data_IF_907216361993
#
_entry.id   IF_907216361993
#
_cell.length_a   1.000
_cell.length_b   1.000
_cell.length_c   1.000
_cell.angle_alpha   90.00
_cell.angle_beta   90.00
_cell.angle_gamma   90.00
#
_symmetry.space_group_name_H-M   'P 1'
#
loop_
_entity.id
_entity.type
_entity.pdbx_description
1 polymer ?
#
# COMPACT_ATOMS: atom_id res chain seq x y z
N UNK A 1 -30.21 11.75 -5.57
CA UNK A 1 -29.33 10.63 -5.61
C UNK A 1 -30.21 9.65 -5.12
N UNK A 2 -29.23 8.21 -5.55
CA UNK A 2 -29.75 7.38 -5.04
C UNK A 2 -29.63 6.65 -3.93
N UNK A 3 -31.16 6.26 -3.28
CA UNK A 3 -31.04 5.50 -2.17
C UNK A 3 -30.85 3.77 -2.06
N UNK A 4 -29.86 3.28 -1.08
CA UNK A 4 -29.56 1.81 -0.85
C UNK A 4 -30.70 1.18 -0.82
N UNK A 5 -30.86 0.06 -1.76
CA UNK A 5 -31.53 -0.78 -1.51
C UNK A 5 -31.83 -2.39 -1.50
N UNK A 6 -30.21 -2.30 -1.87
CA UNK A 6 -29.96 -3.78 -1.96
C UNK A 6 -28.32 -3.68 -1.06
N UNK A 7 -27.58 -4.78 -0.21
CA UNK A 7 -25.81 -4.53 -0.25
C UNK A 7 -26.17 -6.52 -0.32
N UNK A 8 -25.37 -6.92 -0.53
CA UNK A 8 -24.88 -8.28 -0.81
C UNK A 8 -23.31 -8.31 -0.79
N UNK A 9 -23.13 -9.41 -0.35
CA UNK A 9 -21.70 -10.05 0.50
C UNK A 9 -21.68 -11.70 -0.42
N UNK A 10 -20.29 -11.76 -1.00
CA UNK A 10 -20.16 -12.98 -1.44
C UNK A 10 -18.36 -13.16 -1.38
N UNK A 11 -18.08 -14.58 -0.85
CA UNK A 11 -16.64 -14.62 -0.96
C UNK A 11 -16.27 -14.97 -2.11
N UNK A 12 -14.57 -14.51 -2.61
CA UNK A 12 -14.35 -14.67 -3.53
C UNK A 12 -12.66 -15.00 -3.43
N UNK A 13 -11.33 -15.51 -4.73
CA UNK A 13 -10.52 -15.23 -4.10
C UNK A 13 -9.46 -15.14 -4.69
N UNK A 14 -8.54 -14.16 -3.89
CA UNK A 14 -7.31 -13.51 -3.58
C UNK A 14 -6.65 -14.01 -4.79
N UNK A 15 -4.93 -13.34 -4.96
CA UNK A 15 -4.21 -13.97 -6.06
C UNK A 15 -3.33 -14.42 -5.75
N UNK A 16 -3.37 -14.97 -4.10
CA UNK A 16 -3.22 -16.03 -3.44
C UNK A 16 -4.05 -17.14 -3.73
N UNK A 17 -4.85 -17.25 -4.33
CA UNK A 17 -5.66 -18.31 -3.89
C UNK A 17 -6.50 -18.68 -2.97
N UNK A 18 -6.76 -17.35 -1.31
CA UNK A 18 -7.12 -17.35 -0.20
C UNK A 18 -8.44 -16.84 -0.54
N UNK A 19 -9.66 -17.17 0.05
CA UNK A 19 -10.96 -16.64 0.16
C UNK A 19 -10.24 -14.75 0.62
N UNK A 20 -11.29 -14.25 0.15
CA UNK A 20 -12.13 -12.83 0.64
C UNK A 20 -13.01 -12.27 0.38
N UNK A 21 -13.53 -10.81 0.96
CA UNK A 21 -15.12 -10.62 0.73
C UNK A 21 -15.23 -9.53 -0.12
N UNK A 22 -16.45 -9.95 -1.12
CA UNK A 22 -16.51 -8.92 -1.95
C UNK A 22 -18.05 -8.50 -2.00
N UNK A 23 -18.02 -7.21 -2.05
CA UNK A 23 -19.50 -6.26 -1.38
C UNK A 23 -19.96 -5.58 -2.84
N UNK A 24 -21.33 -5.89 -2.96
CA UNK A 24 -22.13 -5.52 -3.98
C UNK A 24 -23.05 -4.26 -3.55
N UNK A 25 -23.65 -3.38 -3.61
CA UNK A 25 -24.23 -2.25 -3.31
C UNK A 25 -25.39 -2.02 -4.99
N UNK A 26 -26.81 -1.67 -4.39
CA UNK A 26 -27.56 -1.67 -5.60
C UNK A 26 -28.47 -0.05 -4.77
N UNK A 27 -28.62 0.80 -6.12
CA UNK A 27 -29.48 2.10 -5.66
C UNK A 27 -30.39 2.27 -6.65
N UNK A 28 -31.73 2.76 -5.79
CA UNK A 28 -33.05 2.56 -6.57
C UNK A 28 -33.41 3.47 -7.77
N UNK A 29 -31.71 4.22 -8.17
CA UNK A 29 -31.95 4.48 -9.15
C UNK A 29 -31.57 3.99 -10.77
N UNK A 30 -30.96 2.70 -10.19
CA UNK A 30 -30.30 1.68 -10.83
C UNK A 30 -28.99 1.94 -11.04
N UNK A 31 -28.26 2.65 -9.95
CA UNK A 31 -26.84 2.74 -10.23
C UNK A 31 -26.33 1.53 -8.79
N UNK A 32 -25.24 1.28 -9.80
CA UNK A 32 -24.37 -0.26 -8.66
C UNK A 32 -22.93 0.01 -8.59
N UNK A 33 -22.52 -0.39 -7.46
CA UNK A 33 -20.80 -0.35 -6.86
C UNK A 33 -20.78 -1.87 -6.77
N UNK A 34 -19.73 -2.06 -6.64
CA UNK A 34 -18.98 -3.38 -6.39
C UNK A 34 -17.35 -3.21 -5.60
N UNK A 35 -16.98 -3.71 -4.64
CA UNK A 35 -15.62 -3.63 -4.06
C UNK A 35 -15.35 -5.01 -3.82
N UNK A 36 -13.94 -5.18 -3.82
CA UNK A 36 -13.34 -6.65 -3.38
C UNK A 36 -12.13 -6.08 -2.40
N UNK A 37 -12.18 -6.63 -0.83
CA UNK A 37 -11.31 -6.61 -0.18
C UNK A 37 -9.83 -7.10 -0.23
N UNK A 38 -9.00 -6.44 -0.02
CA UNK A 38 -7.46 -6.86 0.17
C UNK A 38 -7.26 -7.38 1.56
N UNK A 39 -6.52 -8.56 1.10
CA UNK A 39 -5.64 -9.20 2.34
C UNK A 39 -4.29 -9.41 2.34
N UNK A 40 -3.99 -8.89 3.91
CA UNK A 40 -2.09 -8.97 4.41
C UNK A 40 -1.55 -10.66 4.42
N UNK A 41 -0.44 -10.67 3.86
CA UNK A 41 0.60 -11.93 4.70
C UNK A 41 0.99 -11.27 5.56
N UNK A 42 1.67 -10.28 5.87
CA UNK A 42 2.23 -9.90 7.30
C UNK A 42 1.48 -8.63 7.64
N UNK A 43 1.06 -8.47 8.83
CA UNK A 43 0.29 -7.92 9.58
C UNK A 43 0.08 -6.90 10.73
N UNK A 44 0.25 -5.53 10.67
CA UNK A 44 0.86 -4.80 11.89
C UNK A 44 0.01 -4.99 13.22
N UNK A 45 0.29 -5.40 14.56
CA UNK A 45 -0.07 -5.96 15.65
C UNK A 45 -1.99 -4.73 16.04
N UNK A 46 -1.43 -4.20 15.17
CA UNK A 46 -2.78 -2.71 15.74
C UNK A 46 -3.88 -2.39 14.31
N UNK A 47 -3.66 -3.53 13.66
CA UNK A 47 -4.58 -3.57 12.21
C UNK A 47 -5.95 -3.80 12.85
N UNK A 48 -6.73 -3.33 12.43
CA UNK A 48 -8.71 -3.60 12.21
C UNK A 48 -8.64 -5.57 11.89
N UNK A 49 -9.37 -5.92 12.74
CA UNK A 49 -9.41 -7.34 12.32
C UNK A 49 -10.35 -7.42 11.09
N UNK A 50 -9.23 -8.93 10.62
CA UNK A 50 -10.08 -8.99 9.03
C UNK A 50 -10.65 -10.72 9.95
N UNK A 51 -11.98 -10.44 9.46
CA UNK A 51 -12.66 -11.34 10.27
C UNK A 51 -12.36 -13.11 9.46
N UNK A 52 -12.04 -14.00 9.71
CA UNK A 52 -12.24 -15.37 9.60
C UNK A 52 -12.65 -16.30 10.19
N UNK A 53 -13.46 -17.59 8.97
CA UNK A 53 -14.05 -18.42 9.96
C UNK A 53 -13.33 -19.34 11.00
N UNK A 54 -12.06 -19.38 10.90
CA UNK A 54 -10.89 -20.38 11.26
C UNK A 54 -11.64 -21.92 11.42
N UNK A 55 -12.45 -22.45 10.58
CA UNK A 55 -12.91 -23.50 10.02
C UNK A 55 -12.15 -24.32 9.13
N UNK A 56 -10.92 -24.94 9.78
CA UNK A 56 -9.76 -25.82 9.26
C UNK A 56 -9.94 -27.06 8.61
N UNK A 57 -11.26 -27.01 8.04
CA UNK A 57 -12.26 -27.90 6.88
C UNK A 57 -12.00 -27.21 5.58
N UNK A 58 -12.57 -26.17 5.19
CA UNK A 58 -12.79 -25.13 4.80
C UNK A 58 -11.58 -24.49 4.33
N UNK A 59 -10.67 -24.31 3.39
CA UNK A 59 -9.45 -23.07 2.81
C UNK A 59 -8.78 -23.33 4.09
N UNK A 60 -8.19 -23.95 4.79
CA UNK A 60 -7.18 -24.03 6.07
C UNK A 60 -7.82 -23.36 7.28
N UNK A 61 -9.05 -23.02 7.41
CA UNK A 61 -9.32 -21.48 8.41
C UNK A 61 -9.33 -20.74 7.83
N UNK A 62 -9.24 -20.16 6.42
CA UNK A 62 -9.07 -18.96 5.72
C UNK A 62 -10.19 -18.42 5.42
N UNK A 63 -11.30 -19.65 5.39
CA UNK A 63 -12.71 -18.95 4.97
C UNK A 63 -13.39 -17.42 5.81
N UNK A 64 -14.11 -16.55 5.16
CA UNK A 64 -14.44 -15.38 5.04
C UNK A 64 -16.20 -15.54 5.18
N UNK A 65 -16.79 -16.63 5.66
CA UNK A 65 -18.07 -16.54 5.52
C UNK A 65 -19.09 -16.40 6.38
N UNK A 66 -18.53 -15.81 7.60
CA UNK A 66 -19.18 -15.23 8.80
C UNK A 66 -19.16 -13.36 8.07
N UNK A 67 -17.97 -13.03 8.09
CA UNK A 67 -17.96 -12.15 7.00
C UNK A 67 -19.07 -11.58 5.82
N UNK A 68 -19.05 -12.24 5.48
CA UNK A 68 -20.27 -12.38 4.20
C UNK A 68 -21.62 -12.39 4.95
N UNK A 69 -21.35 -12.92 6.01
CA UNK A 69 -23.19 -13.38 6.61
C UNK A 69 -23.42 -11.75 7.30
N UNK A 70 -22.41 -11.33 7.85
CA UNK A 70 -22.32 -9.87 8.35
C UNK A 70 -23.04 -8.96 7.56
N UNK A 71 -22.49 -8.99 6.53
CA UNK A 71 -22.71 -8.41 5.28
C UNK A 71 -24.33 -8.48 4.53
N UNK A 72 -24.83 -9.57 4.69
CA UNK A 72 -26.28 -10.01 4.19
C UNK A 72 -26.84 -9.53 4.99
N UNK A 73 -26.18 -9.54 6.45
CA UNK A 73 -27.56 -9.52 7.58
C UNK A 73 -27.49 -8.37 8.48
N UNK A 74 -26.94 -8.06 9.04
CA UNK A 74 -26.64 -6.93 10.04
C UNK A 74 -25.97 -5.67 9.15
N UNK A 75 -25.07 -5.57 8.36
CA UNK A 75 -25.13 -4.31 7.43
C UNK A 75 -26.20 -3.95 6.43
N UNK A 76 -26.25 -5.00 6.41
CA UNK A 76 -27.61 -4.99 4.82
C UNK A 76 -29.28 -4.42 5.67
N UNK A 77 -29.01 -4.77 6.52
CA UNK A 77 -30.86 -4.05 7.37
C UNK A 77 -30.56 -2.84 7.14
N UNK A 78 -29.15 -2.22 8.21
CA UNK A 78 -28.66 -1.15 8.81
C UNK A 78 -28.47 -0.30 7.66
N UNK A 79 -27.94 -0.30 6.22
CA UNK A 79 -27.89 0.31 5.77
C UNK A 79 -28.80 0.99 4.33
N UNK A 80 -29.72 0.23 4.29
CA UNK A 80 -31.01 -0.26 3.51
C UNK A 80 -31.59 1.02 3.52
N UNK A 81 -32.20 1.82 2.96
CA UNK A 81 -33.11 3.20 3.07
C UNK A 81 -31.56 4.46 3.23
N UNK A 82 -30.48 3.99 2.96
CA UNK A 82 -29.55 5.16 3.26
C UNK A 82 -29.62 5.70 1.96
N UNK A 83 -29.12 7.12 1.93
CA UNK A 83 -28.63 8.27 0.60
C UNK A 83 -26.96 7.50 0.54
N UNK A 84 -26.96 7.17 -0.27
CA UNK A 84 -25.55 5.98 -0.99
C UNK A 84 -24.52 7.28 -0.61
N UNK A 85 -25.01 8.81 -0.88
CA UNK A 85 -23.74 9.69 -0.98
C UNK A 85 -23.31 10.23 0.52
N UNK A 86 -24.17 9.86 1.65
CA UNK A 86 -23.70 10.25 3.13
C UNK A 86 -22.91 8.62 3.67
N UNK A 87 -21.52 9.17 3.03
CA UNK A 87 -20.79 7.97 3.36
C UNK A 87 -20.21 8.05 4.56
N UNK A 88 -20.46 9.29 5.46
CA UNK A 88 -19.85 9.19 7.06
C UNK A 88 -20.52 8.87 7.76
N UNK A 89 -21.99 8.98 7.65
CA UNK A 89 -23.30 8.11 8.13
C UNK A 89 -23.42 6.91 7.90
N UNK A 90 -23.28 6.30 6.43
CA UNK A 90 -22.98 4.74 6.33
C UNK A 90 -21.70 4.33 7.45
N UNK A 91 -20.55 4.93 6.65
CA UNK A 91 -19.44 4.09 7.69
C UNK A 91 -19.64 4.37 9.36
N UNK A 92 -20.46 5.35 9.65
CA UNK A 92 -19.97 5.52 11.50
C UNK A 92 -21.20 4.58 11.40
N UNK A 93 -22.20 4.75 11.45
CA UNK A 93 -23.00 3.45 11.34
C UNK A 93 -22.80 1.67 11.19
N UNK A 94 -21.99 1.47 11.04
CA UNK A 94 -21.28 0.00 10.63
C UNK A 94 -20.02 0.01 11.75
N UNK A 95 -19.92 1.12 12.13
CA UNK A 95 -18.90 1.14 13.06
C UNK A 95 -19.65 1.06 14.49
N UNK A 96 -21.20 1.86 14.52
CA UNK A 96 -21.62 1.63 15.66
C UNK A 96 -22.27 -0.07 15.92
N UNK A 97 -22.53 -0.38 14.71
CA UNK A 97 -23.18 -1.53 14.92
C UNK A 97 -22.00 -2.69 15.81
N UNK A 98 -21.00 -2.61 15.19
CA UNK A 98 -19.55 -3.56 15.49
C UNK A 98 -19.04 -3.20 17.10
N UNK A 99 -19.10 -2.09 17.33
CA UNK A 99 -19.06 -1.74 18.71
C UNK A 99 -18.05 -1.45 19.41
N UNK A 100 -17.09 -1.98 18.26
CA UNK A 100 -15.55 -2.46 18.88
C UNK A 100 -14.36 -1.49 18.35
N UNK A 101 -13.13 -1.46 19.27
CA UNK A 101 -12.20 -0.58 18.48
C UNK A 101 -11.52 -1.18 17.43
N UNK A 102 -11.48 -2.22 17.12
CA UNK A 102 -10.57 -2.97 15.49
C UNK A 102 -11.85 -3.66 14.85
N UNK A 103 -12.64 -3.28 15.13
CA UNK A 103 -13.57 -4.13 13.84
C UNK A 103 -13.82 -5.57 14.14
N UNK A 104 -13.56 -5.90 15.59
CA UNK A 104 -13.97 -7.43 16.12
C UNK A 104 -14.47 -8.45 15.44
N UNK A 105 -16.34 -7.60 15.81
CA UNK A 105 -17.52 -7.97 15.95
C UNK A 105 -17.68 -8.53 14.16
N UNK A 106 -17.97 -7.21 13.50
CA UNK A 106 -18.55 -7.43 12.03
C UNK A 106 -17.13 -8.04 11.32
N UNK A 107 -16.13 -7.94 11.59
CA UNK A 107 -14.77 -7.85 11.00
C UNK A 107 -14.54 -6.66 9.83
N UNK A 108 -13.04 -5.54 9.45
CA UNK A 108 -12.59 -4.98 8.75
C UNK A 108 -12.93 -5.28 7.36
N UNK A 109 -13.13 -6.35 6.94
CA UNK A 109 -13.19 -6.74 5.44
C UNK A 109 -14.50 -6.70 4.96
N UNK A 110 -15.39 -6.84 5.62
CA UNK A 110 -17.15 -6.74 6.34
C UNK A 110 -17.25 -5.22 5.73
N UNK A 111 -17.04 -4.45 6.38
CA UNK A 111 -17.30 -3.11 6.98
C UNK A 111 -16.67 -2.39 5.64
N UNK A 112 -15.16 -2.61 5.31
CA UNK A 112 -14.49 -2.11 3.88
C UNK A 112 -15.24 -2.33 2.94
N UNK A 113 -15.39 -3.73 2.77
CA UNK A 113 -16.81 -4.02 1.35
C UNK A 113 -17.78 -3.13 1.28
N UNK A 114 -18.50 -2.78 2.14
CA UNK A 114 -19.74 -2.39 2.00
C UNK A 114 -19.69 -1.08 1.98
N UNK A 115 -18.13 0.26 2.75
CA UNK A 115 -18.08 1.18 2.50
C UNK A 115 -17.52 1.49 1.10
N UNK A 116 -16.62 0.72 0.92
CA UNK A 116 -16.12 1.16 -0.60
C UNK A 116 -16.94 0.74 -2.14
N UNK A 117 -18.30 -0.54 -1.75
CA UNK A 117 -18.95 -0.72 -2.58
C UNK A 117 -20.42 0.50 -2.53
N UNK A 118 -20.40 1.14 -1.32
CA UNK A 118 -21.55 2.62 -1.04
C UNK A 118 -20.80 3.47 -2.23
N UNK A 119 -19.52 3.83 -1.65
CA UNK A 119 -18.96 4.90 -2.77
C UNK A 119 -18.79 4.94 -4.16
N UNK A 120 -18.54 3.38 -4.76
CA UNK A 120 -18.85 3.22 -6.17
C UNK A 120 -20.15 3.58 -6.32
N UNK A 121 -21.30 3.47 -5.98
CA UNK A 121 -23.00 3.31 -6.36
C UNK A 121 -22.92 4.55 -6.02
N UNK A 122 -22.33 5.24 -5.30
CA UNK A 122 -22.86 6.63 -5.38
C UNK A 122 -22.23 7.59 -6.17
N UNK A 123 -20.83 7.44 -6.84
CA UNK A 123 -20.14 7.99 -7.83
C UNK A 123 -20.84 7.47 -8.75
N UNK A 124 -21.22 5.95 -9.28
CA UNK A 124 -22.08 6.03 -10.72
C UNK A 124 -23.23 7.13 -10.69
N UNK A 125 -24.09 6.72 -9.53
CA UNK A 125 -25.25 7.99 -9.45
C UNK A 125 -25.22 9.22 -9.79
N UNK A 126 -23.63 10.00 -9.53
CA UNK A 126 -23.40 10.87 -9.60
C UNK A 126 -23.11 11.35 -11.27
N UNK A 127 -22.71 9.86 -12.15
CA UNK A 127 -22.37 9.63 -12.90
C UNK A 127 -21.06 10.36 -13.26
N UNK A 128 -20.11 10.24 -12.31
CA UNK A 128 -18.99 10.71 -11.82
C UNK A 128 -17.86 9.31 -11.84
N UNK A 129 -16.60 9.34 -12.42
CA UNK A 129 -15.59 8.22 -12.06
C UNK A 129 -15.20 8.12 -10.50
N UNK A 130 -15.10 6.95 -9.99
CA UNK A 130 -14.59 6.94 -8.80
C UNK A 130 -13.38 8.20 -8.10
N UNK A 131 -12.26 8.48 -9.08
CA UNK A 131 -11.50 9.47 -8.33
C UNK A 131 -11.76 10.65 -8.18
N UNK A 132 -12.95 11.21 -9.08
CA UNK A 132 -12.96 12.76 -9.28
C UNK A 132 -14.63 12.60 -7.88
N UNK A 133 -15.37 11.26 -7.94
CA UNK A 133 -16.59 11.52 -6.90
C UNK A 133 -15.61 12.22 -5.35
N UNK A 134 -15.00 11.15 -5.09
CA UNK A 134 -13.91 11.36 -3.70
C UNK A 134 -13.13 13.06 -3.94
N UNK A 135 -12.37 12.94 -4.54
CA UNK A 135 -11.29 13.78 -4.52
C UNK A 135 -11.91 15.15 -5.66
N UNK A 136 -13.12 15.51 -5.85
CA UNK A 136 -13.91 16.48 -6.51
C UNK A 136 -12.92 17.24 -7.84
N UNK A 137 -13.18 18.73 -7.77
CA UNK A 137 -12.03 19.43 -8.42
C UNK A 137 -10.59 19.40 -8.48
N UNK A 138 -10.25 18.88 -7.66
CA UNK A 138 -8.65 19.03 -6.92
C UNK A 138 -8.16 17.74 -7.59
N UNK A 139 -8.76 16.61 -7.91
CA UNK A 139 -8.24 15.27 -8.10
C UNK A 139 -7.79 15.11 -9.92
N UNK A 140 -6.60 15.24 -9.76
CA UNK A 140 -5.47 15.64 -10.70
C UNK A 140 -4.26 15.39 -11.05
N UNK A 141 -3.57 14.10 -10.24
CA UNK A 141 -2.33 14.44 -9.75
C UNK A 141 -2.23 12.88 -10.08
N UNK A 142 -1.60 12.18 -11.15
CA UNK A 142 -0.98 10.84 -11.21
C UNK A 142 -0.02 10.71 -10.50
N UNK A 143 0.32 9.32 -9.49
CA UNK A 143 0.91 9.05 -8.49
C UNK A 143 2.44 8.53 -8.78
N UNK A 144 3.06 9.12 -8.66
CA UNK A 144 5.03 8.22 -8.85
C UNK A 144 4.49 6.77 -8.00
N UNK A 145 4.66 6.13 -8.83
CA UNK A 145 4.50 4.58 -8.71
C UNK A 145 5.90 3.80 -7.96
N UNK A 146 5.98 3.18 -7.26
CA UNK A 146 6.87 2.72 -5.60
C UNK A 146 6.54 0.88 -6.72
N UNK A 147 7.36 0.63 -7.38
CA UNK A 147 6.99 -0.69 -8.01
C UNK A 147 8.22 -1.47 -7.34
N UNK A 148 7.95 -2.53 -6.77
CA UNK A 148 8.77 -3.17 -5.86
C UNK A 148 9.11 -4.86 -7.27
N UNK A 149 10.09 -4.50 -7.80
CA UNK A 149 11.13 -5.90 -8.60
C UNK A 149 11.57 -6.63 -8.30
N UNK A 150 12.38 -6.33 -6.85
CA UNK A 150 13.15 -7.80 -5.97
C UNK A 150 12.28 -8.00 -5.06
N UNK A 151 12.32 -9.24 -4.47
CA UNK A 151 11.51 -9.76 -3.22
C UNK A 151 12.13 -10.36 -2.50
N UNK A 152 12.33 -10.00 -0.60
CA UNK A 152 13.37 -10.93 -0.06
C UNK A 152 11.91 -11.33 1.33
N UNK A 153 12.39 -11.46 2.82
CA UNK A 153 11.46 -11.21 4.20
C UNK A 153 10.81 -12.75 3.55
N UNK A 154 9.47 -11.86 4.47
CA UNK A 154 8.51 -12.57 3.93
C UNK A 154 7.43 -13.22 2.90
N UNK A 155 7.98 -12.47 1.49
CA UNK A 155 7.58 -12.39 0.43
C UNK A 155 8.18 -13.08 -0.40
N UNK A 156 9.33 -14.01 -0.26
CA UNK A 156 10.07 -14.51 -1.02
C UNK A 156 10.74 -15.81 -0.28
N UNK A 157 11.53 -17.12 -0.84
CA UNK A 157 11.47 -18.18 0.02
C UNK A 157 12.86 -18.41 -0.29
N UNK A 158 13.76 -17.13 0.36
CA UNK A 158 14.91 -16.96 -0.13
C UNK A 158 15.68 -16.45 1.25
N UNK A 159 17.20 -15.75 0.83
CA UNK A 159 17.91 -15.74 2.18
C UNK A 159 18.27 -14.08 2.17
N UNK A 160 17.37 -13.15 1.73
CA UNK A 160 17.41 -12.07 1.75
C UNK A 160 16.36 -11.28 2.98
N UNK A 161 16.99 -10.63 4.24
CA UNK A 161 16.13 -10.01 5.15
C UNK A 161 15.15 -9.76 4.93
N UNK A 162 15.61 -8.38 3.94
CA UNK A 162 14.36 -7.21 3.61
C UNK A 162 13.45 -7.68 2.74
N UNK A 163 12.24 -7.39 2.84
CA UNK A 163 11.14 -7.64 2.08
C UNK A 163 11.13 -6.91 0.23
N UNK A 164 10.81 -6.23 0.39
CA UNK A 164 11.10 -4.98 -0.73
C UNK A 164 11.94 -4.34 -1.09
N UNK A 165 12.39 -4.40 -2.65
CA UNK A 165 13.07 -3.38 -3.28
C UNK A 165 12.31 -2.71 -4.22
N UNK A 166 12.46 -1.49 -4.24
CA UNK A 166 11.50 -0.70 -5.46
C UNK A 166 12.40 0.38 -6.43
N UNK A 167 11.95 0.21 -7.26
CA UNK A 167 11.82 1.87 -8.12
C UNK A 167 11.12 2.71 -8.50
N UNK A 168 11.76 3.76 -8.64
CA UNK A 168 10.38 5.34 -8.85
C UNK A 168 10.79 6.04 -9.74
N UNK A 169 10.24 6.06 -10.68
CA UNK A 169 10.55 6.83 -12.33
C UNK A 169 9.96 8.43 -12.23
N UNK A 170 10.91 8.50 -11.06
CA UNK A 170 10.74 10.07 -10.79
C UNK A 170 11.41 11.26 -11.70
N UNK A 171 11.91 11.02 -12.66
CA UNK A 171 12.02 11.80 -13.85
C UNK A 171 11.45 11.88 -15.39
N UNK A 172 10.54 10.62 -15.05
CA UNK A 172 9.43 10.43 -16.42
C UNK A 172 8.56 11.80 -16.32
N UNK A 173 8.43 12.20 -17.93
CA UNK A 173 7.26 13.25 -17.45
C UNK A 173 5.96 12.86 -17.59
N UNK A 174 5.44 12.06 -17.73
CA UNK A 174 3.91 11.42 -17.22
C UNK A 174 4.06 10.20 -16.87
N UNK A 175 2.77 9.87 -16.68
CA UNK A 175 2.41 8.59 -16.00
C UNK A 175 2.84 7.18 -16.52
N UNK A 176 2.42 7.11 -17.90
CA UNK A 176 2.29 6.56 -18.79
C UNK A 176 3.85 6.11 -19.15
N UNK A 177 4.87 7.17 -19.42
CA UNK A 177 6.09 7.43 -19.60
C UNK A 177 6.92 6.06 -18.20
N UNK A 178 6.12 7.20 -17.44
CA UNK A 178 6.74 6.09 -15.65
C UNK A 178 6.96 4.71 -15.61
N UNK A 179 5.50 4.78 -16.35
CA UNK A 179 5.25 2.71 -16.70
C UNK A 179 5.58 2.14 -17.59
N UNK A 180 6.06 2.71 -18.43
CA UNK A 180 7.52 1.92 -19.50
C UNK A 180 8.63 2.16 -18.96
N UNK A 181 9.22 2.88 -18.55
CA UNK A 181 10.12 3.37 -17.55
C UNK A 181 10.69 1.65 -17.12
N UNK A 182 9.44 1.69 -16.37
CA UNK A 182 9.41 0.46 -15.30
C UNK A 182 9.90 -0.60 -15.78
N UNK A 183 9.07 -1.05 -16.67
CA UNK A 183 8.77 -2.16 -17.50
C UNK A 183 9.93 -2.83 -18.39
N UNK A 184 10.30 -1.89 -18.47
CA UNK A 184 11.71 -1.97 -19.50
C UNK A 184 12.80 -2.25 -18.58
N UNK A 185 12.96 -1.94 -17.31
CA UNK A 185 13.94 -1.94 -16.23
C UNK A 185 13.57 -3.63 -15.67
N UNK A 186 12.67 -3.19 -15.55
CA UNK A 186 11.95 -5.14 -14.90
C UNK A 186 12.41 -6.01 -15.65
N UNK A 187 11.94 -6.01 -17.24
CA UNK A 187 12.23 -6.94 -18.39
C UNK A 187 14.25 -7.17 -18.33
N UNK A 188 14.57 -6.14 -18.38
CA UNK A 188 16.05 -5.50 -18.29
C UNK A 188 17.08 -6.61 -16.85
N UNK A 189 16.49 -6.16 -15.56
CA UNK A 189 16.43 -7.18 -14.63
C UNK A 189 16.31 -8.51 -14.90
N UNK A 190 15.31 -8.74 -15.27
CA UNK A 190 15.29 -10.43 -15.32
C UNK A 190 16.22 -11.03 -16.51
N UNK A 191 16.59 -10.57 -17.49
CA UNK A 191 18.05 -10.36 -18.29
C UNK A 191 18.80 -10.56 -17.55
N UNK A 192 19.30 -9.57 -16.92
CA UNK A 192 20.87 -9.41 -15.73
C UNK A 192 20.81 -10.59 -14.94
N UNK A 193 19.64 -10.95 -13.96
CA UNK A 193 19.68 -12.02 -12.80
C UNK A 193 20.51 -13.28 -13.75
N UNK A 194 19.37 -13.54 -14.75
CA UNK A 194 19.30 -14.93 -15.93
C UNK A 194 20.97 -14.82 -16.21
N UNK A 195 21.34 -14.28 -16.75
CA UNK A 195 22.83 -14.22 -16.92
C UNK A 195 23.86 -14.46 -15.95
N UNK A 196 23.87 -13.76 -14.63
CA UNK A 196 24.14 -14.37 -13.69
C UNK A 196 24.19 -15.71 -13.10
N UNK A 197 23.29 -16.34 -14.02
CA UNK A 197 23.04 -17.91 -13.32
C UNK A 197 21.89 -17.43 -12.04
N UNK A 198 20.75 -16.42 -11.48
CA UNK A 198 20.33 -16.67 -10.36
C UNK A 198 18.68 -16.80 -10.89
N UNK A 199 17.98 -17.17 -10.33
CA UNK A 199 16.31 -17.79 -10.46
C UNK A 199 15.39 -16.60 -10.99
N UNK A 200 14.24 -16.76 -12.13
CA UNK A 200 13.58 -15.51 -12.12
C UNK A 200 12.23 -15.79 -11.38
N UNK A 201 11.75 -17.19 -10.65
CA UNK A 201 10.76 -17.26 -9.76
C UNK A 201 10.59 -15.54 -9.14
N UNK A 202 9.22 -15.41 -9.19
CA UNK A 202 8.55 -13.69 -8.44
C UNK A 202 7.71 -14.17 -7.34
N UNK A 203 7.76 -13.56 -6.69
CA UNK A 203 7.17 -13.40 -4.94
C UNK A 203 5.59 -12.77 -5.41
N UNK A 204 4.51 -12.65 -3.76
CA UNK A 204 3.41 -12.74 -4.22
C UNK A 204 3.24 -11.31 -5.09
N UNK A 205 4.20 -9.87 -4.71
CA UNK A 205 3.76 -8.76 -5.50
C UNK A 205 4.73 -8.64 -6.92
N UNK A 206 5.22 -10.14 -7.30
CA UNK A 206 5.56 -10.03 -8.64
C UNK A 206 6.93 -9.38 -8.84
N UNK A 207 7.78 -9.17 -7.71
CA UNK A 207 9.11 -9.17 -8.20
C UNK A 207 10.19 -10.67 -7.82
N UNK A 208 11.37 -10.08 -8.15
CA UNK A 208 12.16 -11.63 -8.96
C UNK A 208 12.18 -11.70 -7.25
N UNK A 209 12.69 -13.01 -6.80
CA UNK A 209 13.07 -13.54 -5.34
C UNK A 209 14.40 -14.52 -6.11
N UNK A 210 15.28 -14.12 -6.29
CA UNK A 210 16.22 -14.79 -6.43
C UNK A 210 17.06 -14.79 -4.90
N UNK A 211 18.43 -15.32 -4.42
CA UNK A 211 19.17 -16.00 -3.27
C UNK A 211 20.14 -14.83 -3.55
N UNK A 212 20.38 -14.32 -2.74
CA UNK A 212 21.63 -13.15 -3.12
C UNK A 212 22.91 -13.37 -1.68
N UNK A 213 24.06 -13.16 -1.73
CA UNK A 213 24.75 -12.89 -0.28
C UNK A 213 24.86 -12.08 0.70
N UNK A 214 24.41 -11.12 0.37
CA UNK A 214 24.24 -9.66 1.29
C UNK A 214 22.41 -9.09 1.07
N UNK A 215 22.00 -8.49 2.02
CA UNK A 215 21.14 -7.75 1.72
C UNK A 215 21.16 -6.05 0.46
N UNK A 216 22.23 -6.20 0.68
CA UNK A 216 22.81 -4.74 -0.48
C UNK A 216 22.97 -5.77 -2.00
N UNK A 217 23.23 -6.80 -1.98
CA UNK A 217 23.36 -7.28 -3.45
C UNK A 217 22.54 -6.84 -4.27
N UNK A 218 20.71 -6.70 -3.75
CA UNK A 218 19.48 -6.40 -4.89
C UNK A 218 19.87 -5.37 -5.34
N UNK A 219 20.33 -3.93 -4.35
CA UNK A 219 20.16 -2.73 -4.87
C UNK A 219 21.43 -2.96 -6.12
N UNK A 220 22.49 -3.23 -5.72
CA UNK A 220 23.43 -3.50 -7.26
C UNK A 220 22.94 -4.00 -8.27
N UNK A 221 22.09 -4.66 -8.32
CA UNK A 221 21.48 -5.67 -9.68
C UNK A 221 20.41 -4.63 -10.01
N UNK A 222 19.91 -4.04 -9.02
CA UNK A 222 18.48 -2.38 -9.48
C UNK A 222 19.79 -2.09 -10.33
N UNK A 223 20.73 -1.33 -10.01
CA UNK A 223 21.41 0.03 -10.88
C UNK A 223 22.05 -0.72 -12.04
N UNK A 224 22.62 -2.19 -11.87
CA UNK A 224 22.78 -2.65 -13.14
C UNK A 224 21.93 -2.54 -14.41
N UNK A 225 20.98 -3.08 -14.10
CA UNK A 225 19.37 -3.10 -14.61
C UNK A 225 19.46 -1.90 -15.48
N UNK A 226 18.72 -0.39 -14.23
CA UNK A 226 18.73 0.70 -14.92
C UNK A 226 19.86 1.00 -15.75
N UNK A 227 21.47 0.62 -15.54
CA UNK A 227 22.22 1.49 -16.48
C UNK A 227 22.08 0.50 -17.64
N UNK A 228 21.42 -0.50 -17.74
CA UNK A 228 21.56 -1.38 -19.02
C UNK A 228 20.51 -1.17 -20.14
N UNK A 229 19.79 -1.07 -19.17
CA UNK A 229 17.85 -0.32 -19.92
C UNK A 229 18.16 0.79 -20.75
N UNK A 230 19.36 1.93 -19.98
CA UNK A 230 19.52 3.53 -20.07
C UNK A 230 19.44 4.41 -19.26
N UNK A 231 18.37 4.35 -18.23
CA UNK A 231 18.26 4.95 -16.91
C UNK A 231 19.59 5.34 -16.67
N UNK A 232 19.29 6.43 -15.82
CA UNK A 232 20.35 6.60 -14.46
C UNK A 232 19.81 7.06 -13.20
N UNK A 233 20.01 5.92 -12.72
CA UNK A 233 19.80 6.13 -11.26
C UNK A 233 20.30 7.54 -10.33
N UNK A 234 19.64 7.66 -9.23
CA UNK A 234 19.38 9.11 -8.68
C UNK A 234 19.14 10.51 -9.91
N UNK A 235 18.61 10.29 -11.25
CA UNK A 235 18.01 11.69 -12.13
C UNK A 235 17.02 10.53 -12.54
N UNK A 236 16.95 9.78 -13.16
CA UNK A 236 15.39 8.77 -13.54
C UNK A 236 14.70 8.60 -12.83
N UNK A 237 15.72 7.41 -11.74
CA UNK A 237 14.87 6.57 -11.33
C UNK A 237 15.52 6.72 -9.96
N UNK A 238 14.80 6.93 -8.77
CA UNK A 238 15.23 6.60 -7.16
C UNK A 238 15.03 5.02 -6.98
N UNK A 239 15.13 4.55 -6.03
CA UNK A 239 14.99 3.67 -5.29
C UNK A 239 14.39 4.04 -4.06
N UNK A 240 13.29 3.09 -3.82
CA UNK A 240 12.70 2.81 -2.40
C UNK A 240 12.86 1.41 -2.19
N UNK A 241 12.87 1.21 -1.04
CA UNK A 241 13.06 -0.13 0.57
C UNK A 241 11.66 -0.17 1.34
N UNK A 242 11.67 -1.47 1.37
CA UNK A 242 10.76 -1.80 2.43
C UNK A 242 11.30 -2.81 3.27
N UNK A 243 12.08 -3.30 4.20
CA UNK A 243 12.57 -4.26 5.30
C UNK A 243 11.24 -4.56 5.85
N UNK A 244 10.66 -4.17 6.07
CA UNK A 244 9.32 -4.63 7.12
C UNK A 244 10.33 -5.01 8.59
N UNK A 245 10.95 -4.44 9.23
CA UNK A 245 11.75 -4.83 10.42
C UNK A 245 11.46 -4.98 11.40
N UNK A 246 10.25 -5.26 11.86
CA UNK A 246 9.35 -6.09 12.76
C UNK A 246 9.52 -7.54 12.51
N UNK A 247 9.97 -7.75 11.56
CA UNK A 247 9.65 -9.36 11.34
C UNK A 247 11.07 -10.08 11.84
N UNK A 248 12.44 -9.40 11.67
CA UNK A 248 13.74 -9.73 12.26
C UNK A 248 13.87 -8.76 13.41
N UNK A 249 13.16 -7.82 13.95
CA UNK A 249 13.28 -7.45 15.40
C UNK A 249 12.88 -8.42 16.47
N UNK A 250 13.95 -8.62 17.27
CA UNK A 250 13.73 -9.55 18.52
C UNK A 250 13.76 -8.98 19.83
N UNK A 251 12.02 -8.57 20.30
CA UNK A 251 11.49 -7.77 21.02
C UNK A 251 12.43 -8.23 22.70
N UNK A 252 12.44 -9.24 23.17
CA UNK A 252 13.37 -10.37 24.35
C UNK A 252 14.23 -9.77 24.34
N UNK A 253 15.48 -9.44 23.06
CA UNK A 253 17.10 -8.76 22.94
C UNK A 253 17.23 -7.02 22.87
N UNK A 254 16.19 -6.85 22.32
CA UNK A 254 16.20 -5.29 21.61
C UNK A 254 17.25 -5.12 19.67
N UNK A 255 17.18 -6.05 19.70
CA UNK A 255 18.11 -6.31 18.46
C UNK A 255 17.80 -6.68 17.21
N UNK A 256 18.09 -6.54 16.29
CA UNK A 256 17.61 -6.55 14.32
C UNK A 256 18.37 -7.80 14.24
N UNK A 257 17.90 -9.11 13.83
CA UNK A 257 19.10 -10.32 13.70
C UNK A 257 18.81 -10.39 11.93
N UNK A 258 19.54 -10.03 11.01
CA UNK A 258 19.64 -10.12 9.61
C UNK A 258 20.81 -11.30 9.64
N UNK A 259 19.48 -12.21 9.85
CA UNK A 259 20.33 -14.29 9.48
C UNK A 259 20.60 -13.93 8.37
N UNK A 260 20.48 -13.64 7.30
CA UNK A 260 21.11 -13.44 5.23
C UNK A 260 22.57 -13.27 5.78
N UNK A 261 22.83 -12.19 6.65
CA UNK A 261 24.44 -11.62 6.82
C UNK A 261 25.48 -12.12 8.32
N UNK A 262 24.00 -13.58 8.60
CA UNK A 262 24.94 -13.85 10.29
C UNK A 262 24.91 -12.48 11.21
N UNK A 263 24.31 -11.09 11.46
CA UNK A 263 24.40 -9.91 12.30
C UNK A 263 23.03 -10.08 12.78
N UNK A 264 23.85 -9.31 14.21
CA UNK A 264 22.65 -8.84 15.12
C UNK A 264 23.05 -6.81 15.40
N UNK A 265 22.06 -6.60 15.20
CA UNK A 265 22.21 -4.88 15.57
C UNK A 265 21.25 -4.39 16.47
N UNK A 266 21.75 -3.36 17.28
CA UNK A 266 20.92 -2.83 17.92
C UNK A 266 20.76 -1.26 17.00
N UNK A 267 19.32 -0.72 17.85
CA UNK A 267 18.35 0.52 17.31
C UNK A 267 19.19 1.36 16.95
N UNK A 268 20.62 2.12 17.22
CA UNK A 268 21.79 2.33 16.56
C UNK A 268 22.70 2.30 15.57
N UNK A 269 22.90 1.10 15.80
CA UNK A 269 23.52 0.43 14.57
C UNK A 269 22.28 0.32 13.57
N UNK A 270 21.24 -0.18 13.39
CA UNK A 270 20.47 -0.47 12.38
C UNK A 270 20.23 1.20 11.96
N UNK A 271 20.17 2.35 12.23
CA UNK A 271 20.28 3.67 12.06
C UNK A 271 21.58 3.95 11.02
N UNK A 272 22.90 3.46 11.59
CA UNK A 272 23.81 3.74 11.12
C UNK A 272 23.62 2.74 9.50
N UNK A 273 23.33 1.79 9.25
CA UNK A 273 23.21 0.97 8.32
C UNK A 273 22.20 1.67 7.36
N UNK A 274 20.94 2.11 7.39
CA UNK A 274 20.46 3.07 6.99
C UNK A 274 21.18 4.21 6.27
N UNK A 275 21.85 4.55 7.09
CA UNK A 275 22.44 6.37 6.69
C UNK A 275 23.33 5.66 5.52
N UNK A 276 24.50 4.44 6.17
CA UNK A 276 25.64 3.94 5.11
C UNK A 276 24.92 3.80 3.80
N UNK A 277 23.66 2.87 3.80
CA UNK A 277 22.66 3.05 2.51
C UNK A 277 22.77 3.88 1.59
N UNK A 278 22.16 5.10 2.52
CA UNK A 278 21.39 6.39 1.62
C UNK A 278 22.56 6.61 1.19
N UNK A 279 24.04 6.57 1.82
CA UNK A 279 25.30 7.27 1.33
C UNK A 279 25.54 7.15 -0.02
N UNK A 280 25.39 5.60 -0.17
CA UNK A 280 25.76 4.65 -1.25
C UNK A 280 24.92 4.22 -2.74
N UNK A 281 23.99 4.58 -2.47
CA UNK A 281 22.43 4.46 -3.52
C UNK A 281 21.99 5.64 -3.57
N UNK A 282 20.87 5.87 -4.58
CA UNK A 282 20.05 6.85 -4.55
C UNK A 282 18.78 6.23 -4.28
N UNK A 283 18.39 5.62 -2.80
CA UNK A 283 17.80 5.86 -1.85
C UNK A 283 16.73 6.84 -1.32
N UNK A 284 15.28 7.28 -1.87
CA UNK A 284 14.49 8.40 -1.64
C UNK A 284 13.59 8.08 -0.12
N UNK A 285 13.35 6.73 -0.32
CA UNK A 285 11.98 5.99 0.93
C UNK A 285 12.33 4.59 1.29
N UNK A 286 12.28 5.16 2.48
CA UNK A 286 12.76 3.88 3.62
C UNK A 286 11.14 3.52 4.16
N UNK A 287 10.70 2.41 4.01
CA UNK A 287 8.98 2.27 4.80
C UNK A 287 9.65 0.92 5.51
N UNK A 288 9.08 1.31 6.78
CA UNK A 288 9.12 0.60 8.40
C UNK A 288 10.84 0.15 8.48
N UNK A 289 11.63 1.09 8.11
CA UNK A 289 13.30 0.62 8.99
C UNK A 289 13.47 0.46 10.56
N UNK A 290 12.56 0.95 11.20
CA UNK A 290 12.72 0.00 12.26
C UNK A 290 11.17 -0.52 12.40
N UNK A 291 11.38 -1.54 13.65
CA UNK A 291 10.04 -2.46 14.27
C UNK A 291 8.99 -0.96 15.17
N UNK A 292 8.00 -1.51 14.56
CA UNK A 292 6.61 -1.09 15.16
C UNK A 292 6.44 -0.38 16.45
N UNK A 293 7.26 -0.98 17.36
CA UNK A 293 7.25 -0.22 18.94
C UNK A 293 8.43 0.19 19.47
N UNK A 294 9.51 0.29 18.25
CA UNK A 294 10.75 0.79 18.16
C UNK A 294 10.84 2.30 18.15
N UNK A 295 9.98 2.93 19.20
CA UNK A 295 9.54 4.34 18.60
C UNK A 295 11.06 5.27 19.44
N UNK A 296 11.73 4.98 19.61
CA UNK A 296 13.24 5.46 20.31
C UNK A 296 14.24 5.29 18.74
N UNK A 297 14.12 4.42 18.31
CA UNK A 297 14.72 3.88 16.77
C UNK A 297 14.34 4.58 15.91
N UNK A 298 12.91 4.66 15.70
CA UNK A 298 12.51 5.76 15.01
C UNK A 298 12.43 6.77 14.88
N UNK A 299 13.11 7.74 16.14
CA UNK A 299 13.16 9.10 16.19
C UNK A 299 14.17 8.88 15.78
N UNK A 300 15.25 8.24 16.62
CA UNK A 300 16.74 8.26 16.21
C UNK A 300 17.13 8.14 14.61
N UNK A 301 16.22 7.64 14.27
CA UNK A 301 16.35 7.59 11.93
C UNK A 301 16.13 8.51 11.33
N UNK A 302 14.86 9.20 12.32
CA UNK A 302 14.47 10.64 11.13
C UNK A 302 14.86 11.72 11.80
N UNK A 303 15.33 11.92 12.77
CA UNK A 303 16.68 12.82 13.05
C UNK A 303 17.75 12.68 12.29
N UNK A 304 18.08 11.72 12.11
CA UNK A 304 19.58 11.26 11.16
C UNK A 304 19.47 11.37 9.72
N UNK A 305 18.31 10.65 8.77
CA UNK A 305 18.07 11.08 7.27
C UNK A 305 16.87 11.63 7.42
N UNK A 306 16.01 11.85 7.99
CA UNK A 306 14.58 12.07 7.47
C UNK A 306 14.62 13.23 7.16
N UNK A 307 15.35 14.02 6.72
CA UNK A 307 15.72 15.53 6.47
C UNK A 307 16.06 15.61 3.97
N UNK A 308 16.52 13.96 4.47
CA UNK A 308 17.24 13.75 3.00
C UNK A 308 16.24 12.63 2.54
N UNK A 309 15.50 11.46 3.30
CA UNK A 309 15.06 10.49 2.62
C UNK A 309 13.35 10.62 3.39
N UNK A 310 12.39 10.10 2.48
CA UNK A 310 10.94 9.74 2.84
C UNK A 310 11.33 8.68 4.09
N UNK A 311 10.87 8.31 5.06
CA UNK A 311 10.77 7.27 6.01
C UNK A 311 8.58 7.35 6.19
N UNK A 312 8.53 5.96 6.02
CA UNK A 312 7.41 5.68 5.84
C UNK A 312 7.11 4.66 7.43
N UNK A 313 6.02 5.30 7.55
CA UNK A 313 5.30 4.43 9.12
C UNK A 313 4.29 3.20 7.66
N UNK A 314 4.42 1.88 8.23
CA UNK A 314 3.44 0.94 7.62
C UNK A 314 2.82 0.20 8.65
N UNK A 315 3.36 -0.86 9.52
CA UNK A 315 3.26 -1.58 10.72
C UNK A 315 3.05 -0.44 11.82
N UNK A 316 3.47 0.61 11.77
CA UNK A 316 4.23 1.70 12.44
C UNK A 316 2.78 2.93 12.87
N UNK A 317 1.89 2.76 12.06
CA UNK A 317 0.88 3.51 11.43
C UNK A 317 -0.11 2.84 11.67
N UNK A 318 -0.04 1.88 10.79
CA UNK A 318 -1.30 0.48 10.48
C UNK A 318 -2.91 1.54 9.58
N UNK A 319 -2.05 2.70 9.14
CA UNK A 319 -3.56 3.36 8.83
C UNK A 319 -3.99 4.16 9.86
N UNK A 320 -3.97 4.58 11.42
CA UNK A 320 -4.64 4.34 12.19
C UNK A 320 -3.83 5.76 12.92
N UNK A 321 -5.33 6.90 12.93
CA UNK A 321 -5.33 8.41 13.48
C UNK A 321 -4.67 8.55 14.69
N UNK A 322 -4.84 7.61 15.52
CA UNK A 322 -4.06 7.33 16.78
C UNK A 322 -2.48 7.16 16.88
N UNK A 323 -2.45 6.34 15.73
CA UNK A 323 -0.95 5.70 16.10
C UNK A 323 -0.39 7.15 15.16
N UNK A 324 -0.69 7.46 14.24
CA UNK A 324 -0.38 8.56 13.12
C UNK A 324 -0.28 9.98 13.93
N UNK A 325 -0.92 10.03 14.70
CA UNK A 325 -0.81 11.49 15.86
C UNK A 325 0.14 10.96 16.55
N UNK A 326 0.44 10.05 17.34
CA UNK A 326 1.60 9.30 18.61
C UNK A 326 3.12 9.86 17.60
N UNK A 327 2.90 9.32 16.76
CA UNK A 327 4.49 9.14 15.76
C UNK A 327 4.87 11.12 15.20
N UNK A 328 3.29 12.01 14.87
CA UNK A 328 3.41 13.23 15.16
C UNK A 328 4.16 13.92 16.16
N UNK A 329 3.62 13.59 17.01
CA UNK A 329 3.87 13.91 18.71
C UNK A 329 5.37 13.91 18.76
N UNK A 330 5.68 12.49 18.61
CA UNK A 330 7.13 12.18 18.89
C UNK A 330 8.36 12.54 17.96
N UNK A 331 7.61 12.95 16.49
CA UNK A 331 9.18 14.00 15.20
C UNK A 331 9.40 11.91 14.86
N UNK A 332 8.79 11.20 14.59
CA UNK A 332 9.20 9.77 14.23
C UNK A 332 8.29 9.61 12.41
N UNK A 333 9.00 9.29 11.50
CA UNK A 333 8.84 9.43 10.45
C UNK A 333 8.46 10.41 9.77
N UNK A 334 8.33 10.55 8.37
CA UNK A 334 7.63 12.02 7.72
C UNK A 334 7.10 11.61 6.31
N UNK A 335 6.21 10.09 6.40
CA UNK A 335 5.09 9.53 5.65
C UNK A 335 4.44 8.66 6.13
N UNK A 336 3.36 8.32 5.66
CA UNK A 336 2.81 7.11 5.83
C UNK A 336 1.99 6.39 4.97
N UNK A 337 2.05 5.31 5.34
CA UNK A 337 1.57 4.17 4.17
C UNK A 337 0.34 3.95 4.70
N UNK A 338 -0.61 4.09 3.58
CA UNK A 338 -2.56 3.92 3.66
C UNK A 338 -2.79 2.91 2.82
N UNK A 339 -3.15 2.08 3.74
CA UNK A 339 -4.14 0.31 3.26
C UNK A 339 -5.26 0.57 4.01
N UNK A 340 -6.19 0.77 2.79
CA UNK A 340 -7.44 1.08 3.52
C UNK A 340 -8.29 -0.17 4.33
N UNK A 341 -7.64 -1.22 3.94
CA UNK A 341 -8.32 -2.61 4.79
C UNK A 341 -7.31 -2.34 6.13
N UNK A 342 -6.40 -2.08 6.79
CA UNK A 342 -5.49 -1.79 7.94
C UNK A 342 -6.45 -0.90 8.90
N UNK A 343 -7.65 -0.16 8.66
CA UNK A 343 -8.43 0.69 9.18
C UNK A 343 -9.72 0.05 9.04
N UNK A 344 -10.52 -0.05 7.81
CA UNK A 344 -11.65 -0.74 7.79
C UNK A 344 -12.51 -0.26 7.17
N UNK A 345 -12.72 1.10 6.99
CA UNK A 345 -13.82 2.40 6.40
C UNK A 345 -12.76 3.18 5.18
N UNK A 346 -13.52 4.07 4.31
CA UNK A 346 -12.85 4.88 4.04
C UNK A 346 -13.18 6.25 4.20
N UNK A 347 -14.36 6.51 5.24
CA UNK A 347 -13.85 7.83 6.00
C UNK A 347 -12.76 7.82 7.11
N UNK A 348 -12.54 6.86 7.49
CA UNK A 348 -11.23 6.44 8.39
C UNK A 348 -9.91 7.16 7.63
N UNK A 349 -9.59 6.35 6.61
CA UNK A 349 -8.71 6.33 5.46
C UNK A 349 -8.25 7.89 4.92
N UNK A 350 -9.44 8.57 4.84
CA UNK A 350 -9.49 10.22 4.45
C UNK A 350 -9.08 10.86 5.85
N UNK A 351 -9.55 10.21 6.64
CA UNK A 351 -8.83 11.05 8.11
C UNK A 351 -8.00 11.02 8.38
N UNK A 352 -7.05 9.86 8.10
CA UNK A 352 -5.39 9.52 8.36
C UNK A 352 -4.95 10.14 6.93
N UNK A 353 -5.38 10.08 6.07
CA UNK A 353 -4.82 11.05 4.79
C UNK A 353 -4.47 12.53 5.09
N UNK A 354 -5.78 13.23 5.39
CA UNK A 354 -5.80 14.35 5.69
C UNK A 354 -5.41 14.79 6.99
N UNK A 355 -5.12 14.24 8.17
CA UNK A 355 -3.92 14.38 9.51
C UNK A 355 -2.95 14.19 8.97
N UNK A 356 -2.04 13.32 8.36
CA UNK A 356 -0.71 13.21 7.53
C UNK A 356 -0.43 14.60 6.88
N UNK A 357 -1.18 14.82 5.62
CA UNK A 357 -0.80 16.27 5.31
C UNK A 357 -0.93 17.28 5.96
N UNK A 358 -1.75 17.36 6.99
CA UNK A 358 -1.69 18.66 7.70
C UNK A 358 -0.58 18.60 8.42
N UNK A 359 -0.38 17.40 8.64
CA UNK A 359 1.14 17.82 9.71
C UNK A 359 2.62 17.83 8.94
N UNK A 360 2.65 17.84 7.70
CA UNK A 360 3.49 17.87 6.21
C UNK A 360 4.08 16.60 5.94
N UNK A 361 3.49 15.72 6.53
CA UNK A 361 3.87 14.08 6.17
C UNK A 361 3.26 13.62 5.00
N UNK A 362 4.19 12.90 3.71
CA UNK A 362 3.45 12.69 2.35
C UNK A 362 2.80 11.23 2.98
N UNK A 363 2.05 10.95 2.07
CA UNK A 363 0.91 9.28 1.87
C UNK A 363 1.48 8.81 0.99
N UNK A 364 1.78 7.44 1.15
CA UNK A 364 1.72 6.33 -0.10
C UNK A 364 0.46 5.61 0.02
N UNK A 365 -0.37 5.45 -0.90
CA UNK A 365 -1.75 4.81 -1.52
C UNK A 365 -0.63 3.35 -1.39
N UNK A 366 -1.62 2.57 -1.46
CA UNK A 366 -0.75 0.79 -1.02
C UNK A 366 -1.52 -0.47 -1.24
N UNK A 367 -1.27 -1.02 -2.35
CA UNK A 367 -2.07 -2.65 -2.15
C UNK A 367 -1.57 -3.51 -0.79
N UNK A 368 -2.12 -4.65 -0.37
CA UNK A 368 -1.53 -5.68 0.37
C UNK A 368 -1.27 -6.94 -0.72
N UNK A 369 -0.35 -7.64 0.11
CA UNK A 369 0.26 -8.90 -0.36
C UNK A 369 -0.97 -9.99 -1.39
N UNK A 370 -1.85 -9.91 -0.41
CA UNK A 370 -3.41 -10.62 -1.49
C UNK A 370 -4.40 -9.56 -2.07
N UNK A 371 -4.12 -9.63 -3.32
CA UNK A 371 -4.92 -8.75 -4.52
C UNK A 371 -6.32 -9.19 -4.55
N UNK A 372 -7.07 -8.52 -5.48
CA UNK A 372 -7.72 -8.88 -6.16
C UNK A 372 -7.46 -7.79 -7.52
N UNK A 373 -8.50 -8.04 -8.32
CA UNK A 373 -8.58 -7.09 -9.56
C UNK A 373 -9.21 -5.64 -9.33
N UNK A 374 -9.85 -5.43 -7.48
CA UNK A 374 -10.31 -4.03 -7.70
C UNK A 374 -9.16 -2.98 -7.66
N UNK A 375 -9.72 -2.06 -8.31
CA UNK A 375 -8.55 -0.83 -8.80
C UNK A 375 -8.71 0.80 -7.90
N UNK A 376 -9.55 0.31 -6.65
CA UNK A 376 -10.19 1.11 -5.59
C UNK A 376 -9.25 2.17 -5.28
N UNK A 377 -7.69 1.63 -5.03
CA UNK A 377 -6.38 2.22 -4.35
C UNK A 377 -5.76 3.16 -5.69
N UNK A 378 -5.96 2.39 -6.99
CA UNK A 378 -6.01 3.63 -7.61
C UNK A 378 -6.40 5.15 -7.90
N UNK A 379 -7.61 4.71 -7.74
CA UNK A 379 -8.83 6.40 -8.00
C UNK A 379 -8.89 6.89 -6.73
N UNK A 380 -8.25 5.97 -5.39
CA UNK A 380 -8.13 7.01 -4.59
C UNK A 380 -6.85 7.42 -4.35
N UNK A 381 -5.73 7.27 -4.80
CA UNK A 381 -4.33 7.43 -5.17
C UNK A 381 -4.31 8.95 -5.79
N UNK A 382 -5.09 9.08 -6.86
CA UNK A 382 -5.75 10.40 -7.40
C UNK A 382 -6.68 11.06 -6.93
N UNK A 383 -7.68 10.50 -6.45
CA UNK A 383 -8.87 11.43 -5.91
C UNK A 383 -8.09 12.42 -4.26
N UNK A 384 -7.42 11.32 -3.80
CA UNK A 384 -6.34 12.18 -2.54
C UNK A 384 -5.59 12.61 -2.99
N UNK A 385 -4.73 13.32 -4.40
CA UNK A 385 -3.49 13.37 -4.71
C UNK A 385 -1.91 13.28 -3.81
N UNK A 386 -2.43 11.86 -3.73
CA UNK A 386 -0.96 11.32 -2.37
C UNK A 386 -0.24 11.42 -3.21
N UNK A 387 0.21 11.68 -4.68
CA UNK A 387 1.47 11.88 -4.96
C UNK A 387 1.74 10.46 -5.53
N UNK A 388 1.86 9.51 -4.11
CA UNK A 388 2.91 8.72 -4.54
C UNK A 388 1.49 6.81 -4.68
N UNK A 389 2.18 5.84 -5.25
CA UNK A 389 1.53 4.59 -5.11
C UNK A 389 2.10 3.45 -5.18
N UNK A 390 2.04 2.16 -3.86
CA UNK A 390 2.95 1.16 -3.95
C UNK A 390 1.88 0.09 -4.33
N UNK A 391 1.87 -0.73 -5.48
CA UNK A 391 1.11 -1.71 -5.91
C UNK A 391 1.97 -2.35 -6.55
N UNK A 392 2.67 -3.17 -6.30
CA UNK A 392 3.54 -3.92 -6.47
C UNK A 392 4.44 -4.12 -7.82
N UNK A 393 4.71 -4.69 -8.55
CA UNK A 393 6.36 -4.71 -9.99
C UNK A 393 4.69 -4.70 -11.08
N UNK A 394 5.39 -4.73 -12.10
CA UNK A 394 4.41 -4.33 -13.43
C UNK A 394 4.38 -5.42 -14.03
N UNK A 395 3.86 -6.37 -13.33
CA UNK A 395 3.49 -7.83 -13.08
C UNK A 395 2.51 -8.82 -12.43
N UNK A 396 1.69 -9.54 -12.55
CA UNK A 396 0.49 -10.25 -12.16
C UNK A 396 -0.69 -9.22 -12.31
N UNK A 397 -1.83 -9.66 -12.93
CA UNK A 397 -2.66 -9.06 -13.23
C UNK A 397 -3.61 -8.34 -12.17
N UNK A 398 -3.19 -9.12 -10.83
CA UNK A 398 -3.82 -8.01 -9.31
C UNK A 398 -2.98 -6.65 -9.42
N UNK A 399 -2.03 -6.55 -9.95
CA UNK A 399 -0.93 -5.10 -9.83
C UNK A 399 -1.80 -4.76 -10.72
N UNK A 400 -0.72 -4.92 -12.23
CA UNK A 400 -1.10 -4.39 -13.08
C UNK A 400 -2.29 -3.82 -13.24
N UNK A 401 -3.58 -4.46 -12.74
CA UNK A 401 -4.64 -3.53 -12.84
C UNK A 401 -4.97 -2.49 -12.58
N UNK A 402 -4.05 -2.36 -11.13
CA UNK A 402 -4.31 -0.99 -10.82
C UNK A 402 -3.16 0.49 -11.66
N UNK A 403 -2.42 -0.19 -12.14
CA UNK A 403 -1.65 0.68 -13.34
C UNK A 403 -2.38 1.15 -14.21
N UNK A 404 -3.13 0.08 -14.72
CA UNK A 404 -3.97 0.22 -15.95
C UNK A 404 -4.99 1.12 -15.66
N UNK A 405 -5.29 0.89 -14.73
CA UNK A 405 -6.75 2.09 -13.95
C UNK A 405 -5.83 3.41 -13.79
N UNK A 406 -4.94 3.49 -13.37
CA UNK A 406 -4.10 5.19 -13.64
C UNK A 406 -3.73 5.67 -15.02
N UNK A 407 -3.40 4.89 -16.30
CA UNK A 407 -3.38 5.11 -17.51
C UNK A 407 -4.61 5.66 -17.65
N UNK A 408 -5.45 4.66 -17.95
CA UNK A 408 -7.43 5.12 -17.76
C UNK A 408 -7.66 6.52 -17.34
N UNK A 409 -7.22 6.99 -15.86
CA UNK A 409 -7.28 8.32 -15.59
C UNK A 409 -6.44 9.39 -16.39
N UNK A 410 -5.45 8.78 -16.30
CA UNK A 410 -4.67 10.15 -16.94
C UNK A 410 -5.20 10.12 -18.57
N UNK A 411 -5.42 9.35 -19.25
CA UNK A 411 -6.15 9.64 -20.53
C UNK A 411 -7.32 10.05 -20.39
N UNK A 412 -8.09 10.10 -19.52
CA UNK A 412 -9.31 10.88 -19.07
C UNK A 412 -9.37 12.55 -18.32
N UNK A 413 -8.54 12.53 -18.19
CA UNK A 413 -7.68 13.99 -17.32
C UNK A 413 -6.94 15.09 -18.85
N UNK A 414 -6.15 13.70 -19.57
CA UNK A 414 -5.81 14.78 -20.56
C UNK A 414 -4.85 15.59 -20.46
N UNK A 415 -4.84 16.76 -20.37
CA UNK A 415 -3.66 18.21 -20.46
C UNK A 415 -3.93 18.50 -19.11
N UNK A 416 -5.16 18.00 -18.52
CA UNK A 416 -4.58 18.79 -16.96
C UNK A 416 -4.32 17.69 -16.33
N UNK A 417 -3.83 16.41 -16.81
CA UNK A 417 -3.26 15.49 -15.87
C UNK A 417 -1.87 15.96 -15.46
N UNK A 418 -1.54 15.88 -13.96
CA UNK A 418 -0.10 16.31 -13.31
C UNK A 418 0.63 14.93 -13.05
N UNK A 419 1.53 14.16 -13.33
CA UNK A 419 2.69 13.46 -13.14
C UNK A 419 3.31 13.96 -11.97
N UNK A 420 3.12 13.49 -10.54
CA UNK A 420 4.17 13.73 -9.44
C UNK A 420 5.27 13.99 -9.94
N UNK A 421 5.99 12.49 -9.80
CA UNK A 421 7.31 12.75 -10.00
C UNK A 421 8.25 12.95 -8.64
N UNK A 422 8.93 13.99 -8.68
CA UNK A 422 9.65 14.32 -7.81
C UNK A 422 8.88 15.23 -6.41
N UNK A 423 7.95 15.99 -7.39
CA UNK A 423 7.26 16.85 -6.44
C UNK A 423 6.85 16.07 -5.49
N UNK A 424 6.03 14.65 -5.64
CA UNK A 424 5.77 13.65 -4.85
C UNK A 424 6.30 13.94 -3.19
N UNK A 425 7.99 14.12 -2.87
CA UNK A 425 8.70 14.13 -1.71
C UNK A 425 8.48 15.71 -1.52
N UNK A 426 7.57 16.38 -1.09
CA UNK A 426 7.65 17.24 -0.62
C UNK A 426 7.65 17.00 1.09
N UNK A 427 7.90 16.47 1.86
CA UNK A 427 8.61 16.19 3.09
C UNK A 427 9.17 16.21 3.36
N UNK A 428 10.59 15.80 2.45
CA UNK A 428 12.22 16.05 2.21
C UNK A 428 12.88 17.06 1.25
N UNK A 429 14.07 17.51 1.74
CA UNK A 429 14.47 18.52 1.43
C UNK A 429 15.08 17.64 -0.24
N UNK A 430 14.74 18.36 -1.26
CA UNK A 430 14.75 17.52 -2.96
C UNK A 430 16.37 17.35 -2.82
N UNK A 431 16.60 15.81 -3.26
CA UNK A 431 17.93 15.60 -4.00
C UNK A 431 18.35 16.91 -4.65
N UNK A 432 19.58 17.30 -4.56
CA UNK A 432 20.75 18.33 -5.49
C UNK A 432 21.27 17.06 -6.36
N UNK A 433 20.43 17.69 -7.18
CA UNK A 433 20.69 16.89 -8.72
C UNK A 433 22.44 17.23 -9.14
#
# INVERSE_FOLDING_TARGET
MGMIIDVFGREVLDSRGNPTVEVEVALDDGSFGRAAVPSGASTGAFEAVELRDCDTHRYMGKGVLDAVTHVNEEIAEALIGFEAEDQRAIDATMLEIDGTDNKGALGANAILGASLACAKAAAESAQLPLYKYVGGIGAHVLPTPMMNILNGGVHADNNVDFQEFMIMPVGAPTFAEALRWCAEIYHTLKKVLHEAGLGGGVGDEGGFAPNFTTNEEPLEYIVRACDVAGYKPGVDIMFAMDPASTEFYNAETGKYELKGEDRELSSAEMVDYWAALVEKYPIISIEDGMAEEDWDGWKALTDRIGDKVQLVGDDLFVTNSKRLAKGIQLGCANAILIKVNQIGSLTETLEAIEMAKRAGYACVMSHRSGETEDTTIADLAVACNTGQIKTGAPCRSDRVAKYNQLLRIEEELGDQAEYAGLSAFYNIKAPQA
#
